data_IF_586941829186
#
_entry.id   IF_586941829186
#
_cell.length_a   1.000
_cell.length_b   1.000
_cell.length_c   1.000
_cell.angle_alpha   90.00
_cell.angle_beta   90.00
_cell.angle_gamma   90.00
#
_symmetry.space_group_name_H-M   'P 1'
#
loop_
_entity.id
_entity.type
_entity.pdbx_description
1 polymer ?
#
# COMPACT_ATOMS: atom_id res chain seq x y z
N UNK A 1 -18.41 12.23 15.05
CA UNK A 1 -17.08 11.97 15.70
C UNK A 1 -16.37 10.57 16.37
N UNK A 2 -16.87 10.92 17.72
CA UNK A 2 -16.84 9.66 18.87
C UNK A 2 -17.54 8.48 18.60
N UNK A 3 -18.87 8.41 18.06
CA UNK A 3 -19.56 7.36 17.58
C UNK A 3 -19.06 6.39 16.40
N UNK A 4 -18.62 7.19 15.39
CA UNK A 4 -17.73 6.32 14.06
C UNK A 4 -16.31 6.34 14.68
N UNK A 5 -15.66 6.80 15.50
CA UNK A 5 -14.43 6.22 16.36
C UNK A 5 -14.98 5.39 17.07
N UNK A 6 -15.52 4.85 18.10
CA UNK A 6 -16.23 3.40 18.39
C UNK A 6 -16.40 2.82 17.49
N UNK A 7 -17.46 2.91 16.75
CA UNK A 7 -17.71 1.64 16.23
C UNK A 7 -16.91 1.28 14.50
N UNK A 8 -15.74 1.83 14.50
CA UNK A 8 -14.50 1.41 13.77
C UNK A 8 -13.24 1.07 14.28
N UNK A 9 -13.52 0.84 16.06
CA UNK A 9 -12.40 0.42 17.02
C UNK A 9 -11.57 2.11 17.25
N UNK A 10 -11.53 2.91 16.87
CA UNK A 10 -10.54 3.53 16.84
C UNK A 10 -10.08 4.18 18.53
N UNK A 11 -9.27 4.16 19.23
CA UNK A 11 -9.17 4.88 20.68
C UNK A 11 -9.57 6.27 20.91
N UNK A 12 -9.47 7.09 19.96
CA UNK A 12 -9.12 8.78 19.98
C UNK A 12 -9.89 8.99 18.75
N UNK A 13 -10.98 9.86 18.97
CA UNK A 13 -11.58 10.29 18.28
C UNK A 13 -11.25 12.15 17.44
N UNK A 14 -9.74 11.97 18.05
CA UNK A 14 -9.09 13.11 16.73
C UNK A 14 -8.36 12.36 15.42
N UNK A 15 -8.42 10.76 15.67
CA UNK A 15 -7.75 10.11 14.41
C UNK A 15 -8.67 10.36 13.20
N UNK A 16 -10.12 10.35 13.32
CA UNK A 16 -11.19 10.55 12.24
C UNK A 16 -10.81 12.21 11.89
N UNK A 17 -10.89 12.98 12.74
CA UNK A 17 -10.34 14.39 12.60
C UNK A 17 -9.26 14.70 11.44
N UNK A 18 -8.59 13.67 11.99
CA UNK A 18 -7.06 13.98 10.98
C UNK A 18 -7.33 13.03 9.63
N UNK A 19 -7.93 12.18 9.61
CA UNK A 19 -8.36 11.57 8.47
C UNK A 19 -9.03 12.55 7.39
N UNK A 20 -10.36 13.12 7.78
CA UNK A 20 -11.16 13.71 7.48
C UNK A 20 -10.25 14.64 7.21
N UNK A 21 -9.66 16.01 7.95
CA UNK A 21 -8.60 17.07 7.58
C UNK A 21 -7.51 16.19 6.50
N UNK A 22 -7.45 15.17 6.11
CA UNK A 22 -6.27 14.80 4.74
C UNK A 22 -4.61 14.68 5.70
N UNK A 23 -4.51 15.21 7.02
CA UNK A 23 -3.44 14.99 7.71
C UNK A 23 -2.33 14.10 7.79
N UNK A 24 -3.60 12.98 7.57
CA UNK A 24 -2.58 11.27 8.20
C UNK A 24 -3.61 10.04 6.83
N UNK A 25 -3.53 9.54 6.68
CA UNK A 25 -3.55 8.14 6.25
C UNK A 25 -4.38 7.07 6.96
N UNK A 26 -5.18 6.66 6.96
CA UNK A 26 -5.76 5.43 7.55
C UNK A 26 -4.49 4.25 7.47
N UNK A 27 -4.21 3.47 8.43
CA UNK A 27 -3.85 2.11 8.15
C UNK A 27 -4.06 1.07 7.45
N UNK A 28 -4.21 -0.23 7.43
CA UNK A 28 -4.76 -1.31 6.34
C UNK A 28 -6.40 -1.73 7.16
N UNK A 29 -5.97 -1.86 8.82
CA UNK A 29 -7.20 -2.07 9.41
C UNK A 29 -8.26 -1.37 9.52
N UNK A 30 -7.58 0.04 9.51
CA UNK A 30 -8.82 1.30 9.72
C UNK A 30 -9.52 1.52 8.37
N UNK A 31 -8.65 1.40 7.46
CA UNK A 31 -9.28 1.88 5.53
C UNK A 31 -10.27 0.78 5.54
N UNK A 32 -9.60 -0.83 5.88
CA UNK A 32 -10.69 -1.97 5.76
C UNK A 32 -11.91 -1.43 6.39
N UNK A 33 -11.92 -1.37 7.97
CA UNK A 33 -13.19 -1.03 8.33
C UNK A 33 -14.01 0.05 8.06
N UNK A 34 -13.39 1.06 7.33
CA UNK A 34 -13.51 2.39 7.07
C UNK A 34 -14.69 1.86 5.63
N UNK A 35 -14.27 1.06 4.54
CA UNK A 35 -14.66 0.41 3.57
C UNK A 35 -16.20 -0.43 3.94
N UNK A 36 -15.99 -1.00 4.78
CA UNK A 36 -17.30 -1.93 5.62
C UNK A 36 -18.30 -1.15 5.89
N UNK A 37 -18.18 0.20 6.60
CA UNK A 37 -18.84 1.06 7.46
C UNK A 37 -19.39 1.80 6.57
N UNK A 38 -18.62 2.08 5.28
CA UNK A 38 -19.33 3.10 4.70
C UNK A 38 -19.81 2.42 3.29
N UNK A 39 -20.21 1.06 3.45
CA UNK A 39 -20.22 0.19 2.62
C UNK A 39 -19.95 0.20 1.06
N UNK A 40 -18.70 0.80 0.61
CA UNK A 40 -18.18 1.35 -0.33
C UNK A 40 -18.18 -0.76 -1.07
N UNK A 41 -17.94 -0.77 -2.25
CA UNK A 41 -17.56 -1.92 -3.45
C UNK A 41 -16.08 -1.99 -3.54
N UNK A 42 -15.16 -1.17 -2.63
CA UNK A 42 -13.88 -1.34 -2.69
C UNK A 42 -13.04 -1.86 -1.58
N UNK A 43 -11.99 -3.06 -1.56
CA UNK A 43 -11.83 -3.61 -0.10
C UNK A 43 -11.07 -2.45 0.80
N UNK A 44 -10.47 -1.20 0.46
CA UNK A 44 -10.22 -0.22 1.39
C UNK A 44 -10.65 0.77 1.13
N UNK A 45 -10.87 1.68 2.36
CA UNK A 45 -11.26 3.04 2.05
C UNK A 45 -10.80 4.19 1.12
N UNK A 46 -10.53 4.24 -0.44
CA UNK A 46 -10.21 4.88 -1.20
C UNK A 46 -8.53 5.27 -0.77
N UNK A 47 -7.99 4.29 -0.63
CA UNK A 47 -6.18 4.20 -0.72
C UNK A 47 -5.63 2.88 -1.26
N UNK A 48 -5.51 3.40 -2.98
CA UNK A 48 -4.87 2.31 -4.16
C UNK A 48 -3.91 2.02 -3.58
N UNK A 49 -2.96 2.01 -2.84
CA UNK A 49 -1.63 1.39 -2.18
C UNK A 49 -2.26 0.51 -1.35
N UNK A 50 -3.15 0.26 -0.81
CA UNK A 50 -3.24 -1.19 -0.21
C UNK A 50 -3.98 -2.06 -1.15
N UNK A 51 -4.43 -1.65 -2.21
CA UNK A 51 -5.11 -3.05 -3.39
C UNK A 51 -4.06 -3.16 -4.33
N UNK A 52 -3.26 -2.12 -4.09
CA UNK A 52 -2.32 -2.44 -5.15
C UNK A 52 -0.75 -3.15 -4.66
N UNK A 53 -0.60 -3.12 -3.41
CA UNK A 53 0.13 -3.89 -2.65
C UNK A 53 -0.33 -4.94 -1.89
N UNK A 54 -1.55 -5.56 -2.28
CA UNK A 54 -1.82 -6.55 -1.64
C UNK A 54 -1.21 -7.84 -2.53
N UNK A 55 -1.19 -7.89 -3.60
CA UNK A 55 -0.22 -9.04 -3.90
C UNK A 55 0.83 -8.64 -4.59
N UNK A 56 1.53 -7.47 -4.34
CA UNK A 56 2.60 -6.67 -4.60
C UNK A 56 3.93 -8.02 -5.18
N UNK A 57 4.42 -9.22 -4.39
CA UNK A 57 5.35 -10.29 -4.26
C UNK A 57 5.31 -10.52 -5.78
N UNK A 58 3.81 -10.83 -6.04
CA UNK A 58 3.49 -11.61 -7.61
C UNK A 58 3.73 -10.73 -8.87
N UNK A 59 3.19 -9.46 -8.86
CA UNK A 59 3.17 -7.96 -9.59
C UNK A 59 4.71 -8.00 -9.69
N UNK A 60 5.64 -8.02 -9.00
CA UNK A 60 6.73 -7.38 -9.26
C UNK A 60 7.71 -8.61 -9.91
N UNK A 61 7.35 -9.76 -9.03
CA UNK A 61 8.07 -11.26 -9.80
C UNK A 61 7.76 -10.92 -11.43
N UNK A 62 6.32 -11.00 -11.58
CA UNK A 62 6.18 -11.06 -12.85
C UNK A 62 6.62 -9.94 -14.06
N UNK A 63 6.56 -8.72 -13.47
CA UNK A 63 6.92 -7.77 -14.50
C UNK A 63 8.64 -7.97 -14.66
N UNK A 64 9.54 -8.56 -13.63
CA UNK A 64 10.58 -8.90 -13.49
C UNK A 64 10.64 -9.75 -15.04
N UNK A 65 10.36 -11.13 -14.80
CA UNK A 65 10.33 -12.16 -15.73
C UNK A 65 9.70 -12.03 -17.63
N UNK A 66 8.79 -11.25 -17.29
CA UNK A 66 7.88 -10.69 -18.63
C UNK A 66 8.77 -9.57 -19.14
N UNK A 67 9.42 -9.04 -18.91
CA UNK A 67 10.70 -7.83 -19.36
C UNK A 67 11.89 -8.73 -19.21
N UNK A 68 12.18 -9.60 -18.99
CA UNK A 68 13.58 -10.20 -18.95
C UNK A 68 14.77 -9.62 -17.90
N UNK A 69 14.23 -9.23 -16.67
CA UNK A 69 15.23 -8.57 -16.25
C UNK A 69 16.06 -9.58 -15.20
N UNK A 70 17.03 -9.08 -14.51
CA UNK A 70 17.65 -9.07 -13.56
C UNK A 70 17.29 -8.67 -12.09
N UNK A 71 17.49 -9.43 -10.88
CA UNK A 71 16.84 -8.40 -9.71
C UNK A 71 18.09 -6.78 -9.98
N UNK A 72 18.92 -7.44 -10.50
CA UNK A 72 20.39 -5.98 -10.65
C UNK A 72 19.63 -4.68 -11.73
N UNK A 73 19.25 -5.56 -12.84
CA UNK A 73 18.55 -4.65 -13.51
C UNK A 73 17.45 -3.60 -13.17
N UNK A 74 16.63 -4.31 -12.91
CA UNK A 74 15.19 -3.52 -12.25
C UNK A 74 15.68 -3.06 -11.31
N UNK A 75 16.16 -3.05 -10.15
CA UNK A 75 17.06 -2.14 -8.95
C UNK A 75 17.55 -1.07 -9.81
N UNK A 76 18.62 -1.07 -10.51
CA UNK A 76 19.28 -0.08 -11.15
C UNK A 76 18.19 1.06 -12.06
N UNK A 77 17.03 0.37 -12.65
CA UNK A 77 16.11 1.11 -13.09
C UNK A 77 15.02 1.91 -12.35
N UNK A 78 14.94 1.27 -10.99
CA UNK A 78 13.84 2.41 -10.21
C UNK A 78 14.99 2.93 -8.84
N UNK A 79 16.28 2.71 -8.97
CA UNK A 79 16.85 3.10 -8.21
C UNK A 79 16.94 2.98 -6.43
N UNK A 80 16.61 1.67 -6.45
CA UNK A 80 16.49 0.71 -5.12
C UNK A 80 17.81 -0.52 -4.60
N UNK A 81 18.10 -0.98 -3.57
CA UNK A 81 19.33 -1.46 -3.38
C UNK A 81 18.18 -3.41 -3.93
N UNK A 82 19.30 -4.32 -4.27
CA UNK A 82 19.31 -5.71 -4.60
C UNK A 82 18.42 -5.77 -3.70
N UNK A 83 19.17 -6.13 -2.35
CA UNK A 83 18.37 -6.28 -1.15
C UNK A 83 17.04 -6.06 -0.90
N UNK A 84 16.49 -4.74 -1.16
CA UNK A 84 15.12 -4.09 -1.33
C UNK A 84 14.49 -4.45 -2.15
N UNK A 85 14.54 -5.08 -3.46
CA UNK A 85 13.70 -5.71 -4.37
C UNK A 85 13.82 -7.29 -3.79
N UNK A 86 14.61 -8.23 -3.43
CA UNK A 86 14.76 -9.48 -3.21
C UNK A 86 13.91 -9.69 -1.89
N UNK A 87 13.93 -8.86 -0.83
CA UNK A 87 12.81 -8.88 0.25
C UNK A 87 10.92 -8.29 -0.10
N UNK A 88 11.17 -8.00 -1.14
CA UNK A 88 10.00 -7.38 -1.74
C UNK A 88 9.29 -8.36 -2.62
N UNK A 89 9.86 -9.45 -3.39
CA UNK A 89 9.41 -10.28 -4.28
C UNK A 89 8.94 -11.58 -3.25
N UNK A 90 9.96 -11.46 -2.22
CA UNK A 90 9.53 -12.62 -1.31
C UNK A 90 8.66 -12.74 -0.07
N UNK A 91 8.27 -11.40 -0.01
CA UNK A 91 7.22 -10.90 0.80
C UNK A 91 7.79 -11.14 2.32
N UNK A 92 8.77 -11.04 2.50
CA UNK A 92 9.48 -10.42 3.24
C UNK A 92 10.13 -9.43 4.39
N UNK A 93 9.53 -7.87 3.50
CA UNK A 93 9.16 -6.61 3.70
C UNK A 93 7.96 -5.96 3.12
N UNK A 94 7.14 -4.96 3.46
CA UNK A 94 6.03 -4.15 3.05
C UNK A 94 6.62 -2.90 2.20
N UNK A 95 6.30 -2.46 1.07
CA UNK A 95 7.01 -1.49 0.04
C UNK A 95 6.34 -0.11 0.70
N UNK A 96 6.91 0.42 1.31
CA UNK A 96 6.57 1.73 1.63
C UNK A 96 5.98 2.39 0.84
N UNK A 97 4.89 4.10 1.46
CA UNK A 97 4.16 4.63 0.21
C UNK A 97 5.13 5.07 -0.88
N UNK A 98 6.42 5.63 -0.24
CA UNK A 98 7.67 6.19 -1.12
C UNK A 98 7.93 5.59 -2.33
N UNK A 99 8.12 4.02 -1.67
CA UNK A 99 8.74 3.02 -2.83
C UNK A 99 7.36 3.03 -4.12
N UNK A 100 6.55 3.09 -3.41
CA UNK A 100 5.07 2.50 -4.27
C UNK A 100 4.84 3.82 -4.98
N UNK A 101 5.03 4.63 -4.66
CA UNK A 101 4.98 5.83 -5.72
C UNK A 101 6.16 5.40 -6.93
N UNK A 102 7.35 5.21 -6.40
CA UNK A 102 8.52 5.04 -7.67
C UNK A 102 8.14 3.71 -8.26
N UNK A 103 7.32 2.72 -8.17
CA UNK A 103 7.29 1.29 -8.55
C UNK A 103 5.83 2.29 -9.73
N UNK A 104 4.50 3.15 -9.02
CA UNK A 104 3.90 3.49 -9.85
C UNK A 104 4.55 4.42 -11.40
N UNK A 105 5.53 5.58 -10.76
CA UNK A 105 5.92 5.92 -12.00
C UNK A 105 6.90 4.94 -12.98
N UNK A 106 7.42 3.65 -12.85
CA UNK A 106 7.45 3.02 -13.70
C UNK A 106 6.39 1.68 -14.21
N UNK A 107 5.13 2.30 -13.92
CA UNK A 107 4.23 1.11 -14.17
C UNK A 107 3.77 0.04 -14.29
N UNK A 108 5.01 -0.45 -12.76
CA UNK A 108 4.92 -1.84 -12.02
C UNK A 108 3.95 -2.22 -11.36
N UNK A 109 3.36 -1.19 -10.49
CA UNK A 109 2.27 -1.42 -9.91
C UNK A 109 1.49 -0.44 -9.96
#
# INVERSE_FOLDING_TARGET
MQELADEIGLRYPSRIKNLEESQTNPNKEVSHRLALYFKLDTKYFYDPYFEDTDDYDKKLYNYRIENRLTIDDICKQIGVSHHTWYTWENKKAVISRRNYLKLKEHEIL
#
